data_IF_405297861317
#
_entry.id   IF_405297861317
#
_cell.length_a   1.000
_cell.length_b   1.000
_cell.length_c   1.000
_cell.angle_alpha   90.00
_cell.angle_beta   90.00
_cell.angle_gamma   90.00
#
_symmetry.space_group_name_H-M   'P 1'
#
loop_
_entity.id
_entity.type
_entity.pdbx_description
1 polymer ?
#
# COMPACT_ATOMS: atom_id res chain seq x y z
N UNK A 1 -17.72 -13.51 -17.25
CA UNK A 1 -18.09 -13.02 -16.86
C UNK A 1 -16.91 -12.51 -16.31
N UNK A 2 -16.87 -11.66 -15.62
CA UNK A 2 -15.86 -11.52 -14.75
C UNK A 2 -16.24 -10.93 -13.64
N UNK A 3 -15.81 -11.10 -12.64
CA UNK A 3 -15.81 -10.74 -11.33
C UNK A 3 -14.69 -9.78 -11.44
N UNK A 4 -14.57 -9.24 -12.02
CA UNK A 4 -13.76 -8.05 -11.68
C UNK A 4 -14.24 -7.07 -10.36
N UNK A 5 -13.72 -7.09 -9.90
CA UNK A 5 -14.10 -5.70 -8.65
C UNK A 5 -13.97 -4.33 -9.23
N UNK A 6 -14.98 -3.62 -9.00
CA UNK A 6 -14.92 -2.35 -9.28
C UNK A 6 -13.94 -1.18 -8.65
N UNK A 7 -12.62 -1.07 -9.07
CA UNK A 7 -12.16 -0.13 -8.64
C UNK A 7 -11.70 1.17 -8.98
N UNK A 8 -12.54 1.70 -10.00
CA UNK A 8 -12.51 2.98 -10.33
C UNK A 8 -12.65 3.79 -9.72
N UNK A 9 -11.41 4.85 -9.95
CA UNK A 9 -11.37 6.15 -9.13
C UNK A 9 -11.11 6.11 -7.64
N UNK A 10 -10.53 4.52 -6.99
CA UNK A 10 -9.76 4.06 -5.66
C UNK A 10 -8.23 4.48 -6.26
N UNK A 11 -8.32 5.47 -5.09
CA UNK A 11 -6.44 5.91 -5.08
C UNK A 11 -6.00 5.00 -4.50
N UNK A 12 -4.99 4.66 -5.23
CA UNK A 12 -3.55 3.19 -3.87
C UNK A 12 -2.46 4.50 -4.46
N UNK A 13 -1.71 4.37 -3.10
CA UNK A 13 -0.65 4.62 -3.00
C UNK A 13 0.45 3.53 -3.13
N UNK A 14 1.68 3.74 -3.94
CA UNK A 14 2.76 2.25 -4.03
C UNK A 14 4.15 2.83 -3.04
N UNK A 15 4.41 2.78 -2.63
CA UNK A 15 5.87 2.86 -1.68
C UNK A 15 6.76 1.87 -1.88
N UNK A 16 7.94 2.20 -2.41
CA UNK A 16 8.34 0.77 -2.62
C UNK A 16 10.40 2.08 -3.19
N UNK A 17 11.64 1.52 -2.64
CA UNK A 17 12.21 1.71 -3.66
C UNK A 17 13.13 0.96 -4.63
N UNK A 18 12.30 0.16 -5.19
CA UNK A 18 12.35 -0.38 -6.46
C UNK A 18 11.79 -0.21 -7.82
N UNK A 19 12.05 0.53 -8.73
CA UNK A 19 11.36 1.11 -10.01
C UNK A 19 10.55 -0.12 -10.61
N UNK A 20 11.32 -0.80 -11.07
CA UNK A 20 10.31 -2.65 -10.80
C UNK A 20 9.17 -2.57 -10.39
N UNK A 21 9.15 -2.60 -8.75
CA UNK A 21 8.37 -2.64 -8.31
C UNK A 21 6.90 -1.87 -8.51
N UNK A 22 7.79 -0.56 -8.23
CA UNK A 22 6.73 0.57 -8.35
C UNK A 22 5.38 0.55 -9.74
N UNK A 23 6.51 0.14 -10.99
CA UNK A 23 5.84 0.35 -12.33
C UNK A 23 5.26 -1.40 -12.30
N UNK A 24 5.39 -2.10 -11.96
CA UNK A 24 4.44 -3.22 -11.74
C UNK A 24 3.06 -3.14 -11.37
N UNK A 25 3.60 -2.57 -9.96
CA UNK A 25 1.82 -2.33 -9.30
C UNK A 25 1.30 -1.47 -9.96
N UNK A 26 1.77 -0.36 -10.24
CA UNK A 26 1.28 1.04 -11.75
C UNK A 26 0.43 0.41 -12.81
N UNK A 27 0.82 -0.84 -13.33
CA UNK A 27 0.40 -1.19 -14.33
C UNK A 27 -0.89 -2.04 -14.24
N UNK A 28 -0.66 -3.34 -12.87
CA UNK A 28 -1.78 -3.57 -12.35
C UNK A 28 -2.92 -2.93 -12.05
N UNK A 29 -2.31 -1.66 -11.11
CA UNK A 29 -3.70 -1.12 -10.45
C UNK A 29 -4.14 -0.38 -11.42
N UNK A 30 -3.15 0.11 -12.64
CA UNK A 30 -4.36 1.31 -13.71
C UNK A 30 -5.05 0.31 -14.73
N UNK A 31 -4.75 -1.00 -14.72
CA UNK A 31 -5.30 -1.56 -15.53
C UNK A 31 -6.82 -2.12 -14.93
N UNK A 32 -7.14 -1.76 -13.34
CA UNK A 32 -8.40 -1.82 -12.82
C UNK A 32 -9.60 -0.90 -12.81
N UNK A 33 -8.48 0.24 -13.23
CA UNK A 33 -9.51 1.68 -13.21
C UNK A 33 -8.70 2.95 -11.93
N UNK A 34 -7.80 2.65 -11.24
CA UNK A 34 -7.30 2.86 -9.94
C UNK A 34 -6.43 3.99 -10.35
N UNK A 35 -6.74 5.36 -9.55
CA UNK A 35 -5.83 6.34 -9.89
C UNK A 35 -4.68 5.93 -8.33
N UNK A 36 -3.44 5.65 -9.51
CA UNK A 36 -1.90 5.67 -8.40
C UNK A 36 -1.39 6.37 -8.45
N UNK A 37 -0.61 6.37 -7.17
CA UNK A 37 0.20 7.73 -6.54
C UNK A 37 1.64 6.89 -6.01
N UNK A 38 2.75 7.20 -6.86
CA UNK A 38 3.65 6.69 -6.38
C UNK A 38 4.89 7.21 -5.79
N UNK A 39 5.68 6.54 -4.65
CA UNK A 39 6.46 7.53 -3.85
C UNK A 39 7.69 6.56 -3.52
N UNK A 40 9.22 6.99 -3.69
CA UNK A 40 10.17 6.34 -4.16
C UNK A 40 10.58 5.81 -2.37
N UNK A 41 10.21 6.68 -1.19
CA UNK A 41 10.71 6.28 0.39
C UNK A 41 9.50 6.96 0.68
N UNK A 42 9.98 6.31 2.01
CA UNK A 42 8.85 7.19 3.29
C UNK A 42 8.39 8.59 3.17
N UNK A 43 9.41 9.32 3.10
CA UNK A 43 9.72 10.36 3.19
C UNK A 43 8.63 11.30 1.85
N UNK A 44 8.83 10.79 1.03
CA UNK A 44 8.37 11.19 -0.22
C UNK A 44 6.93 11.17 0.17
N UNK A 45 6.34 9.96 -0.21
CA UNK A 45 5.21 9.22 0.77
C UNK A 45 4.52 10.44 1.43
N UNK A 46 5.13 10.41 2.81
CA UNK A 46 4.56 11.36 3.75
C UNK A 46 3.96 12.72 3.17
N UNK A 47 4.91 13.07 2.14
CA UNK A 47 4.28 14.60 1.22
C UNK A 47 3.33 14.32 0.21
N UNK A 48 3.27 13.58 -0.42
CA UNK A 48 2.34 13.37 -1.02
C UNK A 48 0.74 12.68 -0.80
N UNK A 49 1.28 11.56 0.45
CA UNK A 49 -0.16 11.67 1.46
C UNK A 49 -1.14 12.93 1.51
N UNK A 50 -0.55 13.69 1.90
CA UNK A 50 -0.96 15.06 2.47
C UNK A 50 -1.80 15.92 1.32
N UNK A 51 -0.87 15.47 0.35
CA UNK A 51 -1.30 15.97 -1.10
C UNK A 51 -2.62 15.44 -1.96
N UNK A 52 -2.70 14.30 -1.36
CA UNK A 52 -3.28 12.69 -2.46
C UNK A 52 -4.46 12.33 -1.73
N UNK A 53 -4.27 12.23 -0.32
CA UNK A 53 -5.54 11.45 0.05
C UNK A 53 -5.73 9.73 -0.35
N UNK A 54 -4.53 9.16 -0.26
CA UNK A 54 -5.00 7.76 -0.56
C UNK A 54 -6.04 6.92 0.07
N UNK A 55 -6.48 6.14 -0.50
CA UNK A 55 -7.51 5.57 0.35
C UNK A 55 -6.84 3.70 0.96
N UNK A 56 -5.99 3.56 0.10
CA UNK A 56 -5.28 2.07 0.54
C UNK A 56 -3.72 2.58 0.71
N UNK A 57 -2.52 2.27 1.32
CA UNK A 57 -1.44 2.54 0.85
C UNK A 57 -0.77 0.84 0.87
N UNK A 58 0.46 0.69 -0.44
CA UNK A 58 1.18 -0.30 -0.29
C UNK A 58 2.65 0.23 0.52
N UNK A 59 3.23 -0.14 1.27
CA UNK A 59 4.46 -0.02 1.77
C UNK A 59 5.74 -1.07 1.38
N UNK A 60 6.80 -1.08 0.99
CA UNK A 60 7.88 -1.96 0.96
C UNK A 60 8.26 -1.71 2.00
N UNK A 61 8.86 -2.43 3.18
CA UNK A 61 9.61 -2.41 4.32
C UNK A 61 10.90 -2.09 4.17
N UNK A 62 11.41 -2.84 3.71
CA UNK A 62 12.86 -2.44 3.17
C UNK A 62 13.57 -1.06 2.82
N UNK A 63 13.35 -0.15 3.04
CA UNK A 63 13.48 1.00 2.34
C UNK A 63 14.72 1.83 3.59
N UNK A 64 16.03 2.43 2.89
CA UNK A 64 16.80 3.32 3.11
C UNK A 64 16.04 4.94 4.12
N UNK A 65 16.90 4.82 5.22
CA UNK A 65 16.43 5.70 6.03
C UNK A 65 15.13 5.94 6.44
N UNK A 66 14.09 5.66 5.99
CA UNK A 66 12.79 5.70 6.85
C UNK A 66 11.77 4.24 6.07
N UNK A 67 11.96 3.43 7.01
CA UNK A 67 11.45 1.85 6.72
C UNK A 67 10.19 2.03 6.35
N UNK A 68 9.57 0.91 6.29
CA UNK A 68 8.09 0.69 5.64
C UNK A 68 7.67 0.91 7.53
N UNK A 69 8.11 0.04 8.61
CA UNK A 69 7.59 -0.10 9.87
C UNK A 69 7.29 1.51 10.15
N UNK A 70 8.66 2.16 9.73
CA UNK A 70 8.67 3.81 11.07
C UNK A 70 7.49 4.21 10.11
N UNK A 71 7.51 4.11 8.45
CA UNK A 71 6.35 4.63 7.85
C UNK A 71 5.02 4.87 7.91
N UNK A 72 4.66 3.17 8.72
CA UNK A 72 3.40 3.11 9.18
C UNK A 72 3.34 3.39 10.37
N UNK A 73 3.96 3.75 11.42
CA UNK A 73 3.86 4.45 12.79
C UNK A 73 3.98 5.69 12.85
N UNK A 74 4.38 6.49 11.82
CA UNK A 74 4.32 7.84 11.49
C UNK A 74 2.62 8.13 11.22
N UNK A 75 2.17 7.30 10.02
CA UNK A 75 0.76 7.82 10.09
C UNK A 75 -0.06 7.56 10.85
N UNK A 76 0.21 6.33 11.57
CA UNK A 76 -1.07 6.06 12.92
C UNK A 76 -0.92 6.91 13.72
N UNK A 77 0.08 7.51 14.23
CA UNK A 77 0.20 9.10 14.71
C UNK A 77 -0.57 10.49 14.56
N UNK A 78 -0.66 10.87 13.17
CA UNK A 78 -1.11 11.64 12.77
C UNK A 78 -3.22 10.64 12.61
N UNK A 79 -3.86 11.97 13.55
CA UNK A 79 -5.31 11.09 13.13
C UNK A 79 -6.16 11.73 12.30
N UNK A 80 -5.40 12.55 10.97
CA UNK A 80 -6.12 12.89 9.71
C UNK A 80 -5.63 11.46 8.94
N UNK A 81 -4.73 10.50 9.32
CA UNK A 81 -4.51 9.60 8.39
C UNK A 81 -4.80 7.87 8.74
N UNK A 82 -4.42 8.12 10.50
CA UNK A 82 -4.40 6.72 11.15
C UNK A 82 -5.19 5.90 10.68
N UNK A 83 -6.40 5.82 9.95
CA UNK A 83 -7.28 5.31 10.01
C UNK A 83 -7.33 4.64 8.29
N UNK A 84 -6.38 5.18 7.11
CA UNK A 84 -6.12 4.73 6.29
C UNK A 84 -5.58 3.36 5.95
N UNK A 85 -6.10 2.26 5.22
CA UNK A 85 -5.33 1.21 5.19
C UNK A 85 -4.08 1.11 5.04
N UNK A 86 -2.59 -0.11 5.54
CA UNK A 86 -1.46 -0.08 5.32
C UNK A 86 -1.39 -1.03 4.80
N UNK A 87 -0.83 -1.47 3.48
CA UNK A 87 -0.74 -2.70 3.54
C UNK A 87 0.96 -3.36 3.41
N UNK A 88 1.80 -3.71 4.19
CA UNK A 88 3.15 -4.39 4.17
C UNK A 88 3.76 -4.87 3.03
N UNK A 89 4.92 -4.23 1.87
CA UNK A 89 4.83 -5.20 0.62
C UNK A 89 6.41 -5.99 1.50
N UNK A 90 6.75 -7.12 1.41
CA UNK A 90 7.92 -7.95 1.71
C UNK A 90 8.08 -9.08 1.04
N UNK A 91 9.85 -8.99 0.94
CA UNK A 91 10.57 -9.86 0.11
C UNK A 91 10.40 -11.52 1.10
N UNK A 92 10.12 -11.18 2.37
CA UNK A 92 10.02 -12.52 3.18
C UNK A 92 8.38 -12.71 3.83
N UNK A 93 8.53 -13.85 3.96
CA UNK A 93 6.92 -14.31 4.36
C UNK A 93 7.44 -15.20 6.11
N UNK A 94 7.62 -14.17 6.98
CA UNK A 94 8.13 -14.43 7.83
C UNK A 94 7.70 -14.12 9.18
N UNK A 95 6.83 -14.78 10.64
CA UNK A 95 6.25 -14.64 11.60
C UNK A 95 6.63 -13.22 11.96
N UNK A 96 7.99 -13.10 11.83
CA UNK A 96 8.59 -12.35 12.80
C UNK A 96 8.20 -10.36 12.05
N UNK A 97 8.24 -10.95 10.83
CA UNK A 97 7.97 -9.50 10.21
C UNK A 97 6.82 -9.45 10.17
N UNK A 98 5.66 -9.86 9.82
CA UNK A 98 4.02 -10.16 9.90
C UNK A 98 3.88 -9.45 11.42
N UNK A 99 4.44 -10.30 12.58
CA UNK A 99 3.97 -9.15 14.21
C UNK A 99 4.44 -8.41 13.95
N UNK A 100 5.93 -7.79 13.67
CA UNK A 100 6.52 -6.55 13.56
C UNK A 100 5.24 -5.60 13.24
N UNK A 101 4.91 -5.76 11.27
CA UNK A 101 3.84 -5.11 11.32
C UNK A 101 2.92 -4.76 11.62
N UNK A 102 1.82 -5.68 12.52
CA UNK A 102 0.81 -5.93 13.09
C UNK A 102 1.09 -4.70 14.23
N UNK A 103 2.06 -4.97 14.79
CA UNK A 103 2.43 -3.82 15.75
C UNK A 103 3.09 -2.50 15.64
N UNK A 104 3.42 -1.85 14.34
CA UNK A 104 3.52 -0.46 13.67
C UNK A 104 2.07 -0.46 13.26
N UNK A 105 1.16 -0.90 13.03
CA UNK A 105 -0.28 -0.59 13.05
C UNK A 105 -0.56 -1.18 11.36
N UNK A 106 0.26 -2.32 10.99
CA UNK A 106 -0.31 -2.52 8.94
C UNK A 106 -1.64 -3.26 9.25
N UNK A 107 -2.46 -3.06 8.53
CA UNK A 107 -4.14 -3.71 7.76
C UNK A 107 -3.07 -5.25 7.73
N UNK A 108 -2.63 -5.26 6.37
CA UNK A 108 -2.30 -6.22 6.18
C UNK A 108 -0.76 -6.59 5.67
N UNK A 109 -0.67 -7.65 5.33
CA UNK A 109 1.10 -8.13 4.78
C UNK A 109 1.01 -8.86 3.61
N UNK A 110 1.68 -8.28 2.36
CA UNK A 110 1.73 -8.92 1.61
C UNK A 110 3.09 -9.27 0.34
N UNK A 111 3.56 -10.56 0.20
CA UNK A 111 4.91 -11.05 -0.10
C UNK A 111 5.32 -10.61 -1.49
N UNK A 112 6.23 -10.31 -1.39
CA UNK A 112 6.71 -9.77 -2.58
C UNK A 112 7.56 -11.18 -3.53
N UNK A 113 7.53 -11.63 -4.77
CA UNK A 113 6.82 -10.77 -5.91
C UNK A 113 5.20 -11.19 -5.68
N UNK A 114 4.57 -10.18 -5.67
CA UNK A 114 2.95 -10.09 -5.69
C UNK A 114 2.23 -10.35 -6.64
N UNK A 115 1.51 -11.08 -7.28
CA UNK A 115 0.34 -11.18 -8.65
C UNK A 115 -0.31 -9.98 -8.56
N UNK A 116 -1.04 -9.81 -9.90
CA UNK A 116 -2.24 -9.07 -10.06
C UNK A 116 -3.41 -9.17 -9.36
N UNK A 117 -3.63 -10.64 -9.26
CA UNK A 117 -4.74 -11.03 -8.91
C UNK A 117 -4.66 -10.40 -6.95
N UNK A 118 -3.58 -10.71 -6.68
CA UNK A 118 -3.27 -10.54 -4.75
C UNK A 118 -3.40 -9.50 -4.33
N UNK A 119 -2.31 -8.34 -5.82
CA UNK A 119 -2.74 -7.09 -5.57
C UNK A 119 -4.03 -6.18 -5.70
N UNK A 120 -4.96 -6.54 -6.45
CA UNK A 120 -6.14 -6.09 -6.78
C UNK A 120 -7.00 -6.64 -5.49
N UNK A 121 -6.97 -8.05 -4.53
CA UNK A 121 -7.82 -8.39 -3.93
C UNK A 121 -7.36 -7.40 -2.52
N UNK A 122 -6.70 -7.63 -2.28
CA UNK A 122 -6.21 -6.30 -1.22
C UNK A 122 -6.83 -5.49 -1.44
N UNK A 123 -6.47 -4.20 -2.47
CA UNK A 123 -6.82 -3.12 -2.59
C UNK A 123 -8.96 -3.62 -2.68
N UNK A 124 -9.43 -4.18 -2.96
CA UNK A 124 -10.93 -4.45 -2.83
C UNK A 124 -11.39 -5.07 -1.62
N UNK A 125 -10.95 -5.42 -0.61
CA UNK A 125 -10.52 -5.82 0.91
C UNK A 125 -10.72 -4.61 1.50
N UNK A 126 -9.29 -4.12 1.45
CA UNK A 126 -9.20 -3.10 2.40
C UNK A 126 -9.52 -1.67 2.08
N UNK A 127 -9.48 -1.17 1.11
CA UNK A 127 -10.17 0.33 0.69
C UNK A 127 -10.54 1.11 1.41
N UNK A 128 -10.43 2.04 1.70
CA UNK A 128 -11.55 2.91 2.10
C UNK A 128 -12.87 2.83 0.88
N UNK A 129 -13.79 3.99 1.35
CA UNK A 129 -14.90 4.08 -0.02
C UNK A 129 -15.46 3.37 -0.63
N UNK A 130 -15.45 1.80 0.33
CA UNK A 130 -16.15 0.57 -0.85
C UNK A 130 -17.39 1.39 -1.27
N UNK A 131 -17.76 0.29 -2.05
CA UNK A 131 -19.19 0.51 -2.89
C UNK A 131 -20.51 -0.03 -1.78
N UNK A 132 -21.30 0.66 -1.74
CA UNK A 132 -22.43 -0.03 -0.93
C UNK A 132 -23.21 -1.04 -1.40
#
# INVERSE_FOLDING_TARGET
MSEKANLSGVKVMVIDDSNTIRRSAEIFLKQAGCEVILAEDGFDALSKIVEHSPDIIFCDIMMPRLDGYQTCSLLRQNENWRHVPFVMLSSKDGLFDRARGAMAGSTEYLTKPFTRASLLQAVDTHRLNKPV
#
